data_IF_508508009519
#
_entry.id   IF_508508009519
#
_cell.length_a   1.000
_cell.length_b   1.000
_cell.length_c   1.000
_cell.angle_alpha   90.00
_cell.angle_beta   90.00
_cell.angle_gamma   90.00
#
_symmetry.space_group_name_H-M   'P 1'
#
loop_
_entity.id
_entity.type
_entity.pdbx_description
1 polymer ?
#
# COMPACT_ATOMS: atom_id res chain seq x y z
N UNK A 1 48.69 -63.64 28.38
CA UNK A 1 49.22 -63.76 29.83
C UNK A 1 49.21 -62.29 30.71
N UNK A 2 48.98 -62.92 31.98
CA UNK A 2 48.73 -61.97 33.23
C UNK A 2 48.70 -60.83 33.15
N UNK A 3 48.28 -59.50 33.58
CA UNK A 3 47.76 -59.27 35.04
C UNK A 3 48.28 -58.34 36.48
N UNK A 4 47.76 -57.40 36.90
CA UNK A 4 47.75 -56.64 37.96
C UNK A 4 48.79 -55.55 37.61
N UNK A 5 48.50 -54.57 38.48
CA UNK A 5 48.24 -53.81 39.78
C UNK A 5 47.81 -52.45 39.84
N UNK A 6 46.82 -51.55 39.96
CA UNK A 6 46.61 -50.18 40.89
C UNK A 6 47.39 -49.04 40.01
N UNK A 7 46.57 -47.98 40.23
CA UNK A 7 45.95 -47.22 41.63
C UNK A 7 44.87 -46.36 41.08
N UNK A 8 44.17 -45.91 42.29
CA UNK A 8 42.92 -45.22 42.24
C UNK A 8 43.60 -43.71 42.10
N UNK A 9 42.70 -42.46 41.58
CA UNK A 9 42.51 -41.40 41.76
C UNK A 9 40.85 -41.03 41.62
N UNK A 10 40.03 -40.79 42.33
CA UNK A 10 38.58 -40.43 42.34
C UNK A 10 38.91 -39.08 42.21
N UNK A 11 38.36 -38.38 40.93
CA UNK A 11 37.69 -36.67 40.29
C UNK A 11 36.75 -36.81 40.35
N UNK A 12 35.96 -36.73 41.28
CA UNK A 12 34.84 -35.86 41.03
C UNK A 12 35.01 -34.67 40.46
N UNK A 13 33.98 -34.50 38.88
CA UNK A 13 33.74 -33.40 38.67
C UNK A 13 32.68 -32.95 38.92
N UNK A 14 32.42 -31.77 39.75
CA UNK A 14 31.29 -30.55 39.97
C UNK A 14 31.05 -30.21 38.87
N UNK A 15 29.78 -30.86 37.91
CA UNK A 15 29.26 -30.13 36.68
C UNK A 15 28.12 -28.86 37.56
N UNK A 16 28.43 -27.79 37.67
CA UNK A 16 27.66 -26.50 38.26
C UNK A 16 26.85 -26.64 36.74
N UNK A 17 25.80 -26.78 37.27
CA UNK A 17 24.99 -26.53 36.02
C UNK A 17 24.31 -25.01 36.29
N UNK A 18 25.19 -23.90 35.52
CA UNK A 18 24.79 -22.59 35.45
C UNK A 18 23.54 -22.73 34.37
N UNK A 19 22.58 -22.70 35.34
CA UNK A 19 21.00 -22.52 34.68
C UNK A 19 20.59 -21.17 34.31
N UNK A 20 20.93 -20.83 33.10
CA UNK A 20 20.14 -19.71 32.22
C UNK A 20 18.89 -19.58 32.43
N UNK A 21 18.41 -18.45 32.82
CA UNK A 21 17.22 -18.12 33.07
C UNK A 21 16.56 -18.06 32.00
N UNK A 22 15.86 -19.48 31.61
CA UNK A 22 14.51 -19.74 30.53
C UNK A 22 13.32 -18.38 30.91
N UNK A 23 13.12 -17.74 30.02
CA UNK A 23 11.84 -16.60 29.62
C UNK A 23 10.57 -17.68 30.04
N UNK A 24 10.12 -17.66 30.91
CA UNK A 24 9.16 -18.47 31.04
C UNK A 24 7.82 -18.06 30.40
N UNK A 25 7.88 -18.92 29.45
CA UNK A 25 6.78 -19.35 28.83
C UNK A 25 5.49 -19.81 29.87
N UNK A 26 5.31 -18.82 30.55
CA UNK A 26 3.73 -19.43 31.72
C UNK A 26 3.08 -18.18 32.19
N UNK A 27 2.31 -17.61 31.77
CA UNK A 27 1.70 -16.73 32.44
C UNK A 27 0.26 -16.07 32.16
N UNK A 28 -0.03 -16.24 30.41
CA UNK A 28 -0.60 -15.70 29.74
C UNK A 28 -2.47 -16.63 29.80
N UNK A 29 -2.26 -17.67 30.69
CA UNK A 29 -3.73 -18.44 30.80
C UNK A 29 -3.68 -18.58 32.20
N UNK A 30 -3.46 -18.06 33.13
CA UNK A 30 -3.71 -18.08 34.59
C UNK A 30 -4.31 -16.95 35.46
N UNK A 31 -4.28 -15.74 34.34
CA UNK A 31 -5.60 -14.51 34.80
C UNK A 31 -6.62 -14.83 35.06
N UNK A 32 -7.90 -15.89 34.23
CA UNK A 32 -8.74 -16.17 34.16
C UNK A 32 -9.45 -16.05 35.13
N UNK A 33 -9.17 -15.69 36.18
CA UNK A 33 -10.04 -15.43 38.00
C UNK A 33 -10.47 -13.81 38.06
N UNK A 34 -11.87 -13.80 37.20
CA UNK A 34 -12.45 -12.24 36.75
C UNK A 34 -12.32 -11.45 37.99
N UNK A 35 -11.78 -9.96 37.78
CA UNK A 35 -11.02 -9.77 39.27
C UNK A 35 -12.49 -9.03 39.85
N UNK A 36 -13.01 -9.48 41.34
CA UNK A 36 -13.88 -9.09 41.93
C UNK A 36 -14.69 -7.69 41.66
N UNK A 37 -13.57 -6.81 41.46
CA UNK A 37 -13.62 -5.25 41.51
C UNK A 37 -14.27 -5.13 39.94
N UNK A 38 -14.13 -5.95 39.03
CA UNK A 38 -14.16 -5.45 37.52
C UNK A 38 -15.85 -5.90 37.38
N UNK A 39 -16.24 -7.39 38.02
CA UNK A 39 -17.38 -7.78 37.99
C UNK A 39 -19.06 -6.65 39.06
N UNK A 40 -18.07 -6.78 39.68
CA UNK A 40 -19.03 -4.98 40.56
C UNK A 40 -19.63 -3.87 39.98
N UNK A 41 -17.82 -3.21 38.81
CA UNK A 41 -18.67 -2.13 38.09
C UNK A 41 -19.34 -2.66 37.20
N UNK A 42 -19.35 -4.03 36.11
CA UNK A 42 -20.09 -4.22 35.04
C UNK A 42 -21.50 -4.66 35.66
N UNK A 43 -21.73 -4.86 36.74
CA UNK A 43 -23.32 -5.10 37.38
C UNK A 43 -23.97 -3.65 37.55
N UNK A 44 -23.43 -2.73 37.84
CA UNK A 44 -23.35 -0.98 38.22
C UNK A 44 -23.73 -0.59 36.71
N UNK A 45 -23.09 -1.19 35.42
CA UNK A 45 -23.70 -0.63 33.95
C UNK A 45 -25.22 -0.43 33.98
N UNK A 46 -26.15 -1.61 34.67
CA UNK A 46 -27.69 -1.22 34.58
C UNK A 46 -28.25 -0.91 35.63
N UNK A 47 -27.08 -0.23 36.47
CA UNK A 47 -28.15 0.81 37.40
C UNK A 47 -29.32 1.65 37.55
N UNK A 48 -30.63 1.71 38.13
CA UNK A 48 -31.47 2.53 37.89
C UNK A 48 -30.75 4.44 38.02
N UNK A 49 -29.81 4.10 39.13
CA UNK A 49 -29.08 5.33 39.12
C UNK A 49 -28.32 5.91 38.51
N UNK A 50 -28.39 7.02 37.36
CA UNK A 50 -27.42 7.46 37.04
C UNK A 50 -26.03 7.60 37.28
N UNK A 51 -25.76 8.46 38.78
CA UNK A 51 -24.20 8.27 39.30
C UNK A 51 -23.58 7.05 39.20
N UNK A 52 -24.26 6.16 39.20
CA UNK A 52 -23.12 4.82 39.62
C UNK A 52 -23.07 4.06 38.49
N UNK A 53 -23.94 4.33 37.19
CA UNK A 53 -23.82 3.85 35.93
C UNK A 53 -22.84 4.65 35.15
N UNK A 54 -22.51 6.14 35.00
CA UNK A 54 -21.36 6.89 34.73
C UNK A 54 -20.17 6.96 35.54
N UNK A 55 -20.03 6.58 36.86
CA UNK A 55 -18.98 6.37 37.65
C UNK A 55 -18.46 4.64 37.17
N UNK A 56 -19.13 3.99 36.98
CA UNK A 56 -18.91 2.66 36.43
C UNK A 56 -18.13 2.62 35.06
N UNK A 57 -19.10 3.24 33.88
CA UNK A 57 -18.65 3.28 32.53
C UNK A 57 -17.22 3.65 32.83
N UNK A 58 -16.61 4.80 33.66
CA UNK A 58 -15.32 5.97 33.74
C UNK A 58 -14.51 4.72 34.33
N UNK A 59 -15.09 3.91 35.14
CA UNK A 59 -13.58 2.85 35.82
C UNK A 59 -13.76 1.54 34.20
N UNK A 60 -14.39 1.38 34.51
CA UNK A 60 -14.34 0.12 32.85
C UNK A 60 -13.26 0.57 31.91
N UNK A 61 -13.21 1.54 31.67
CA UNK A 61 -12.34 2.20 30.88
C UNK A 61 -11.43 2.80 31.00
N UNK A 62 -10.91 3.19 32.19
CA UNK A 62 -9.64 3.09 32.94
C UNK A 62 -8.94 1.96 33.11
N UNK A 63 -9.60 1.20 33.66
CA UNK A 63 -9.10 -0.52 33.58
C UNK A 63 -8.60 -0.85 32.18
N UNK A 64 -9.26 -0.04 31.14
CA UNK A 64 -8.52 -0.82 29.77
C UNK A 64 -8.43 -2.34 29.43
N UNK A 65 -7.73 -2.59 28.70
CA UNK A 65 -7.76 -3.89 28.25
C UNK A 65 -8.10 -5.09 29.40
N UNK A 66 -7.64 -4.55 30.50
CA UNK A 66 -8.35 -5.68 31.89
C UNK A 66 -10.09 -6.11 31.93
N UNK A 67 -10.67 -5.09 31.85
CA UNK A 67 -11.95 -4.84 31.59
C UNK A 67 -12.52 -5.84 30.75
N UNK A 68 -12.23 -5.78 29.36
CA UNK A 68 -12.49 -6.45 28.15
C UNK A 68 -13.01 -7.80 28.31
N UNK A 69 -12.80 -9.23 28.77
CA UNK A 69 -13.82 -10.24 29.23
C UNK A 69 -14.71 -9.63 30.13
N UNK A 70 -14.66 -8.98 30.82
CA UNK A 70 -15.94 -9.11 31.98
C UNK A 70 -16.81 -7.91 31.17
N UNK A 71 -17.09 -7.11 30.45
CA UNK A 71 -17.44 -5.84 29.44
C UNK A 71 -18.31 -7.19 28.55
N UNK A 72 -17.33 -8.16 27.65
CA UNK A 72 -18.23 -9.15 26.92
C UNK A 72 -18.92 -9.84 27.46
N UNK A 73 -18.57 -10.30 28.91
CA UNK A 73 -19.53 -11.26 29.55
C UNK A 73 -20.83 -10.56 29.71
N UNK A 74 -20.79 -9.39 29.89
CA UNK A 74 -21.72 -8.25 30.47
C UNK A 74 -22.82 -8.28 29.26
N UNK A 75 -22.35 -8.17 28.01
CA UNK A 75 -22.99 -7.97 26.79
C UNK A 75 -23.62 -9.49 26.50
N UNK A 76 -23.63 -10.63 27.28
CA UNK A 76 -24.17 -11.65 27.04
C UNK A 76 -25.75 -11.65 28.12
N UNK A 77 -25.97 -10.51 28.67
CA UNK A 77 -27.28 -10.25 29.53
C UNK A 77 -28.54 -9.76 28.59
N UNK A 78 -29.44 -9.48 28.64
CA UNK A 78 -30.65 -9.30 27.57
C UNK A 78 -31.50 -7.76 27.82
N UNK A 79 -30.52 -7.41 29.21
CA UNK A 79 -30.83 -5.67 28.83
C UNK A 79 -30.24 -4.82 28.50
N UNK A 80 -31.11 -3.83 27.68
CA UNK A 80 -29.82 -3.28 26.34
C UNK A 80 -29.31 -2.20 26.87
N UNK A 81 -29.35 -1.72 27.54
CA UNK A 81 -28.84 -0.51 28.87
C UNK A 81 -27.30 -0.88 28.92
N UNK A 82 -27.47 -2.01 29.35
CA UNK A 82 -26.27 -2.80 29.99
C UNK A 82 -25.48 -3.03 28.90
N UNK A 83 -26.12 -3.44 27.46
CA UNK A 83 -25.52 -3.82 25.92
C UNK A 83 -24.78 -2.29 25.85
N UNK A 84 -25.64 -1.84 25.75
CA UNK A 84 -25.05 -0.48 25.43
C UNK A 84 -23.81 0.20 25.88
N UNK A 85 -23.95 -0.01 27.21
CA UNK A 85 -22.88 0.87 27.97
C UNK A 85 -21.58 -0.08 28.04
N UNK A 86 -21.96 -1.43 27.53
CA UNK A 86 -20.28 -2.17 27.78
C UNK A 86 -19.85 -2.02 26.30
N UNK A 87 -20.99 -1.91 25.69
CA UNK A 87 -19.79 -1.55 23.90
C UNK A 87 -19.40 -0.15 23.76
N UNK A 88 -20.38 0.86 25.03
CA UNK A 88 -19.44 2.01 24.68
C UNK A 88 -17.99 1.94 25.06
N UNK A 89 -18.26 1.06 26.23
CA UNK A 89 -17.06 1.07 27.16
C UNK A 89 -15.51 0.49 26.18
N UNK A 90 -16.16 -0.33 25.54
CA UNK A 90 -15.16 -1.66 25.02
C UNK A 90 -14.64 -0.71 23.63
N UNK A 91 -15.52 0.44 22.49
CA UNK A 91 -15.24 1.27 22.15
C UNK A 91 -14.23 2.77 22.41
N UNK A 92 -14.42 2.63 23.60
CA UNK A 92 -13.34 3.49 24.32
C UNK A 92 -11.97 3.42 24.53
N UNK A 93 -12.03 1.96 24.95
CA UNK A 93 -10.86 1.14 25.25
C UNK A 93 -9.92 1.07 23.63
N UNK A 94 -11.13 0.28 22.63
CA UNK A 94 -10.24 0.03 20.98
C UNK A 94 -9.69 1.30 20.56
N UNK A 95 -10.48 2.80 20.70
CA UNK A 95 -9.90 4.05 20.65
C UNK A 95 -8.55 4.19 21.17
N UNK A 96 -8.22 3.82 22.38
CA UNK A 96 -7.04 3.87 22.64
C UNK A 96 -5.62 2.71 22.38
N UNK A 97 -6.10 1.61 21.90
CA UNK A 97 -5.61 0.71 21.67
C UNK A 97 -4.73 1.27 20.36
N UNK A 98 -3.43 0.61 20.01
CA UNK A 98 -2.03 0.66 19.15
C UNK A 98 -3.17 0.31 17.89
N UNK A 99 -3.08 1.42 16.33
CA UNK A 99 -3.82 0.83 15.34
C UNK A 99 -3.68 -0.78 14.75
N UNK A 100 -2.75 -1.47 15.08
CA UNK A 100 -1.88 -2.40 14.27
C UNK A 100 -2.90 -3.96 15.74
N UNK A 101 -3.15 -3.46 16.60
CA UNK A 101 -3.55 -4.27 17.40
C UNK A 101 -5.30 -4.54 17.18
N UNK A 102 -5.22 -6.03 16.60
CA UNK A 102 -6.23 -6.72 16.53
C UNK A 102 -7.10 -7.52 17.60
N UNK A 103 -6.41 -7.40 18.29
CA UNK A 103 -7.14 -7.99 19.85
C UNK A 103 -7.57 -6.96 20.52
N UNK A 104 -7.97 -7.82 21.96
CA UNK A 104 -8.77 -7.39 22.77
C UNK A 104 -9.75 -6.42 22.69
N UNK A 105 -10.16 -5.10 22.66
CA UNK A 105 -11.39 -4.64 22.58
C UNK A 105 -12.30 -4.31 21.25
N UNK A 106 -10.87 -4.08 20.03
CA UNK A 106 -11.15 -4.08 18.53
C UNK A 106 -11.72 -5.46 18.40
N UNK A 107 -11.04 -6.56 18.72
CA UNK A 107 -10.85 -7.59 18.18
C UNK A 107 -12.33 -8.48 18.81
N UNK A 108 -12.75 -8.25 20.13
CA UNK A 108 -14.15 -8.69 20.60
C UNK A 108 -15.30 -8.08 19.96
N UNK A 109 -14.80 -6.53 19.90
CA UNK A 109 -16.49 -6.24 18.90
C UNK A 109 -16.20 -6.79 16.99
N UNK A 110 -14.76 -7.05 16.41
CA UNK A 110 -15.57 -7.87 15.21
C UNK A 110 -16.18 -8.99 15.95
N UNK A 111 -15.65 -10.02 16.82
CA UNK A 111 -15.99 -11.22 17.22
C UNK A 111 -17.86 -11.07 17.32
N UNK A 112 -17.92 -9.91 17.92
CA UNK A 112 -19.29 -9.72 18.74
C UNK A 112 -20.24 -9.85 17.59
N UNK A 113 -19.86 -8.38 16.65
CA UNK A 113 -20.79 -7.90 15.08
C UNK A 113 -20.98 -8.99 14.33
N UNK A 114 -20.83 -10.35 14.12
CA UNK A 114 -20.34 -11.18 13.41
C UNK A 114 -21.34 -12.38 14.33
N UNK A 115 -21.99 -11.97 14.99
CA UNK A 115 -23.20 -12.76 15.86
C UNK A 115 -24.37 -12.06 16.05
N UNK A 116 -25.88 -12.80 16.34
CA UNK A 116 -26.54 -12.47 15.95
C UNK A 116 -27.77 -11.65 17.49
N UNK A 117 -28.22 -10.66 17.01
CA UNK A 117 -29.24 -9.81 18.01
C UNK A 117 -28.72 -8.43 18.36
N UNK A 118 -29.03 -8.00 19.46
CA UNK A 118 -28.74 -6.59 19.68
C UNK A 118 -27.48 -6.29 19.67
N UNK A 119 -26.71 -7.05 20.55
CA UNK A 119 -25.06 -6.83 20.50
C UNK A 119 -24.47 -6.93 19.43
N UNK A 120 -25.01 -7.33 18.04
CA UNK A 120 -24.05 -7.58 17.19
C UNK A 120 -24.47 -6.12 15.80
N UNK A 121 -25.59 -5.95 16.77
CA UNK A 121 -26.29 -4.78 16.14
C UNK A 121 -25.58 -3.83 16.43
N UNK A 122 -25.28 -3.40 17.71
CA UNK A 122 -24.46 -2.27 18.72
C UNK A 122 -22.94 -2.62 18.73
N UNK A 123 -22.33 -3.47 18.49
CA UNK A 123 -20.71 -3.82 18.12
C UNK A 123 -20.58 -3.42 16.51
N UNK A 124 -21.42 -4.01 15.76
CA UNK A 124 -21.12 -3.04 14.46
C UNK A 124 -21.35 -1.57 13.97
N UNK A 125 -22.01 -0.60 14.58
CA UNK A 125 -22.49 0.54 14.76
C UNK A 125 -20.97 1.23 15.56
N UNK A 126 -20.30 0.25 16.67
CA UNK A 126 -19.27 0.60 17.28
C UNK A 126 -18.47 0.64 16.47
N UNK A 127 -18.09 -0.52 15.30
CA UNK A 127 -16.97 -0.81 14.79
C UNK A 127 -16.98 0.67 13.44
N UNK A 128 -17.89 0.74 12.89
CA UNK A 128 -18.50 1.81 12.02
C UNK A 128 -17.62 3.28 12.72
N UNK A 129 -17.61 3.56 13.48
CA UNK A 129 -18.13 4.40 14.34
C UNK A 129 -15.96 4.62 14.83
N UNK A 130 -15.53 3.81 14.95
CA UNK A 130 -13.85 3.38 15.53
C UNK A 130 -13.33 3.75 13.93
N UNK A 131 -14.02 2.75 12.68
CA UNK A 131 -13.26 2.99 11.70
C UNK A 131 -13.18 4.32 11.05
N UNK A 132 -14.72 5.21 11.56
CA UNK A 132 -14.44 6.74 10.84
C UNK A 132 -13.62 7.52 11.70
N UNK A 133 -13.66 7.35 12.91
CA UNK A 133 -12.23 7.85 13.58
C UNK A 133 -10.96 7.74 13.56
N UNK A 134 -10.68 6.53 13.34
CA UNK A 134 -9.06 6.00 12.82
C UNK A 134 -8.80 6.42 11.68
N UNK A 135 -9.97 6.20 10.88
CA UNK A 135 -9.60 6.90 9.19
C UNK A 135 -8.96 8.23 9.00
N UNK A 136 -9.73 9.23 9.90
CA UNK A 136 -9.62 10.32 10.01
C UNK A 136 -8.13 10.92 11.03
N UNK A 137 -8.18 9.54 12.03
CA UNK A 137 -6.43 10.00 12.57
C UNK A 137 -5.54 9.92 11.43
N UNK A 138 -5.98 8.57 10.65
CA UNK A 138 -4.88 7.94 9.88
C UNK A 138 -4.45 8.97 8.68
N UNK A 139 -5.20 9.39 7.77
CA UNK A 139 -4.74 10.87 7.35
C UNK A 139 -3.84 11.73 7.62
N UNK A 140 -4.19 11.87 9.34
CA UNK A 140 -3.38 13.52 9.76
C UNK A 140 -1.81 12.35 10.36
N UNK A 141 -1.81 11.79 10.72
CA UNK A 141 -0.61 10.60 10.76
C UNK A 141 0.37 10.22 9.53
N UNK A 142 -0.53 10.14 8.38
CA UNK A 142 0.19 9.90 7.61
C UNK A 142 -0.10 11.41 6.63
N UNK A 143 0.06 11.95 6.90
CA UNK A 143 0.24 13.26 6.18
C UNK A 143 1.78 13.86 6.89
N UNK A 144 1.29 14.00 8.61
CA UNK A 144 2.38 14.24 9.03
C UNK A 144 4.12 13.71 9.18
N UNK A 145 3.78 12.32 8.60
CA UNK A 145 5.30 11.72 8.09
C UNK A 145 5.63 11.66 6.71
N UNK A 146 5.07 13.01 5.66
CA UNK A 146 4.61 13.21 4.53
C UNK A 146 4.78 12.50 3.74
N UNK A 147 3.66 11.39 3.97
CA UNK A 147 2.74 10.66 2.93
C UNK A 147 1.57 11.55 2.51
N UNK A 148 1.24 11.36 1.10
CA UNK A 148 0.21 12.05 0.80
C UNK A 148 -1.24 11.14 0.68
N UNK A 149 -2.23 11.81 1.48
CA UNK A 149 -3.35 11.42 0.92
C UNK A 149 -4.37 11.94 0.27
N UNK A 150 -4.35 12.06 -1.12
CA UNK A 150 -5.32 13.02 -1.61
C UNK A 150 -5.56 13.03 -2.86
N UNK A 151 -6.41 14.29 -3.76
CA UNK A 151 -6.52 13.81 -4.97
C UNK A 151 -5.35 14.26 -5.82
N UNK A 152 -5.13 13.34 -6.86
CA UNK A 152 -3.75 13.60 -7.87
C UNK A 152 -4.23 12.39 -8.78
N UNK A 153 -3.34 13.14 -10.04
CA UNK A 153 -3.68 12.44 -11.38
C UNK A 153 -2.46 11.01 -11.09
N UNK A 154 -3.84 9.99 -11.62
CA UNK A 154 -3.00 8.79 -11.55
C UNK A 154 -3.34 8.47 -13.52
N UNK A 155 -1.88 7.74 -13.64
CA UNK A 155 -2.07 7.42 -15.08
C UNK A 155 -2.70 5.90 -14.85
N UNK A 156 -3.59 5.12 -15.84
CA UNK A 156 -4.17 3.88 -15.86
C UNK A 156 -3.56 3.89 -17.52
N UNK A 157 -2.91 2.95 -17.97
CA UNK A 157 -2.64 2.37 -19.78
C UNK A 157 -1.88 3.98 -19.94
N UNK A 158 -2.71 4.55 -20.85
CA UNK A 158 -1.80 5.79 -20.78
C UNK A 158 -3.24 6.87 -21.10
N UNK A 159 -3.85 6.66 -20.13
CA UNK A 159 -4.94 8.08 -19.60
C UNK A 159 -4.57 8.41 -18.24
N UNK A 160 -4.47 9.34 -17.66
CA UNK A 160 -4.28 10.28 -16.82
C UNK A 160 -5.97 10.69 -16.12
N UNK A 161 -6.14 10.20 -15.14
CA UNK A 161 -7.43 10.50 -14.85
C UNK A 161 -6.94 11.13 -13.37
N UNK A 162 -7.85 11.94 -12.80
CA UNK A 162 -8.23 12.42 -11.35
C UNK A 162 -8.40 11.22 -10.39
N UNK A 163 -7.74 10.86 -9.62
CA UNK A 163 -7.94 9.33 -8.34
C UNK A 163 -7.40 9.73 -7.13
N UNK A 164 -8.17 9.36 -5.92
CA UNK A 164 -7.74 9.41 -4.53
C UNK A 164 -6.21 8.40 -4.30
N UNK A 165 -5.78 8.73 -3.91
CA UNK A 165 -4.39 8.26 -4.18
C UNK A 165 -3.44 8.38 -2.67
N UNK A 166 -3.13 7.50 -2.14
CA UNK A 166 -1.97 7.06 -1.10
C UNK A 166 -0.73 7.58 -1.62
N UNK A 167 -0.12 8.08 -1.21
CA UNK A 167 1.96 8.68 -2.64
C UNK A 167 2.86 8.06 -0.94
N UNK A 168 3.72 7.72 -1.51
CA UNK A 168 4.76 7.74 -0.63
C UNK A 168 5.75 7.61 -1.48
N UNK A 169 6.85 9.36 -1.22
CA UNK A 169 7.59 9.40 -2.01
C UNK A 169 9.21 10.21 -1.28
N UNK A 170 9.59 10.84 -2.04
CA UNK A 170 11.00 11.45 -1.42
C UNK A 170 10.45 12.83 -0.02
N UNK A 171 9.27 13.13 0.16
CA UNK A 171 8.58 13.56 0.84
C UNK A 171 8.33 12.91 2.53
N UNK A 172 7.70 11.64 2.32
CA UNK A 172 7.96 10.81 3.13
C UNK A 172 9.32 10.54 4.54
N UNK A 173 9.26 10.83 5.26
CA UNK A 173 10.44 11.41 6.38
C UNK A 173 11.40 9.68 6.30
N UNK A 174 11.01 8.79 6.11
CA UNK A 174 11.61 7.43 6.46
C UNK A 174 11.27 7.03 7.26
N UNK A 175 10.64 7.21 7.98
CA UNK A 175 9.85 6.49 9.21
C UNK A 175 8.66 5.55 8.84
N UNK A 176 8.80 4.05 9.67
CA UNK A 176 7.92 3.02 9.41
C UNK A 176 6.66 3.25 10.33
N UNK A 177 7.07 3.65 11.23
CA UNK A 177 5.75 3.52 12.19
C UNK A 177 4.56 4.44 11.89
N UNK A 178 4.45 5.64 11.26
CA UNK A 178 3.19 6.22 11.34
C UNK A 178 2.34 5.46 9.53
N UNK A 179 3.25 4.16 9.00
CA UNK A 179 3.05 3.69 7.83
C UNK A 179 1.47 2.45 8.50
N UNK A 180 1.98 2.28 9.74
CA UNK A 180 0.48 1.25 10.65
C UNK A 180 -0.42 1.70 10.28
N UNK A 181 -0.82 3.12 10.20
CA UNK A 181 -2.05 4.00 9.50
C UNK A 181 -2.68 3.40 8.47
N UNK A 182 -1.92 3.06 7.41
CA UNK A 182 -2.08 3.05 6.14
C UNK A 182 -3.76 1.28 6.68
N UNK A 183 -3.62 0.88 7.11
CA UNK A 183 -5.04 0.17 7.03
C UNK A 183 -6.14 0.27 7.55
N UNK A 184 -6.37 1.67 7.90
CA UNK A 184 -6.99 2.38 8.60
C UNK A 184 -7.89 3.35 7.21
N UNK A 185 -7.11 3.34 6.25
CA UNK A 185 -7.77 4.17 5.11
C UNK A 185 -8.32 2.94 4.31
N UNK A 186 -9.80 3.19 4.17
CA UNK A 186 -11.14 2.26 3.80
C UNK A 186 -11.46 2.45 2.52
N UNK A 187 -11.45 3.60 1.82
CA UNK A 187 -12.11 3.94 0.38
C UNK A 187 -11.11 4.36 -0.65
N UNK A 188 -9.86 4.34 -0.44
CA UNK A 188 -8.40 4.46 -1.41
C UNK A 188 -8.30 3.38 -2.21
N UNK A 189 -8.58 3.10 -3.64
CA UNK A 189 -8.03 2.43 -4.37
C UNK A 189 -6.65 1.95 -5.05
N UNK A 190 -6.18 3.26 -5.15
CA UNK A 190 -5.06 3.76 -5.80
C UNK A 190 -3.49 3.84 -4.92
N UNK A 191 -2.61 3.63 -4.53
CA UNK A 191 -1.83 3.68 -4.20
C UNK A 191 -0.15 3.89 -5.15
N UNK A 192 0.83 5.17 -5.19
CA UNK A 192 1.81 5.01 -5.35
C UNK A 192 3.37 5.39 -4.44
N UNK A 193 3.98 4.45 -4.99
CA UNK A 193 5.62 4.36 -4.18
C UNK A 193 6.48 4.47 -4.99
N UNK A 194 7.39 5.91 -4.84
CA UNK A 194 7.92 7.03 -5.50
C UNK A 194 9.68 6.44 -5.19
N UNK A 195 10.75 6.49 -5.95
CA UNK A 195 11.87 6.40 -5.60
C UNK A 195 12.52 6.04 -4.06
N UNK A 196 13.35 6.67 -3.45
CA UNK A 196 13.72 5.99 -2.29
C UNK A 196 12.81 5.26 -1.19
N UNK A 197 11.65 5.32 -1.45
CA UNK A 197 9.95 4.93 -0.84
C UNK A 197 9.78 3.28 -1.13
N UNK A 198 10.23 2.87 -2.40
CA UNK A 198 10.24 1.68 -3.16
C UNK A 198 11.49 0.85 -1.88
N UNK A 199 10.64 0.10 -0.88
CA UNK A 199 11.48 -0.70 0.21
C UNK A 199 10.23 -2.18 0.60
N UNK A 200 10.55 -3.06 0.85
CA UNK A 200 9.65 -4.37 1.24
C UNK A 200 8.96 -4.10 2.42
N UNK A 201 9.20 -3.31 3.09
CA UNK A 201 8.59 -2.88 4.82
C UNK A 201 7.69 -1.84 4.45
N UNK A 202 7.74 -0.77 3.48
CA UNK A 202 6.66 0.09 2.54
C UNK A 202 5.62 -0.70 2.14
N UNK A 203 6.27 -1.66 0.84
CA UNK A 203 5.18 -2.45 0.52
C UNK A 203 4.16 -2.88 1.70
N UNK A 204 5.07 -3.66 2.37
CA UNK A 204 4.26 -4.58 3.35
C UNK A 204 3.16 -3.79 4.39
N UNK A 205 3.38 -2.73 4.31
CA UNK A 205 2.24 -1.87 4.98
C UNK A 205 1.29 -1.75 4.05
N UNK A 206 2.16 -1.12 2.72
CA UNK A 206 0.61 -0.62 1.50
C UNK A 206 -0.82 -1.66 1.51
N UNK A 207 -0.44 -3.01 1.30
CA UNK A 207 -1.07 -3.83 0.95
C UNK A 207 -1.96 -4.75 2.34
N UNK A 208 -2.06 -3.88 3.49
CA UNK A 208 -2.72 -3.92 4.11
C UNK A 208 -3.74 -2.56 4.20
N UNK A 209 -3.88 -2.24 3.30
CA UNK A 209 -5.04 -1.28 3.07
C UNK A 209 -6.09 -2.03 2.72
N UNK A 210 -7.36 -2.04 2.97
CA UNK A 210 -8.84 -2.71 2.90
C UNK A 210 -9.13 -3.05 1.35
N UNK A 211 -9.29 -1.74 0.37
CA UNK A 211 -9.67 -1.46 -0.92
C UNK A 211 -8.14 -1.53 -1.79
N UNK A 212 -7.18 -1.10 -1.68
CA UNK A 212 -6.34 -1.05 -2.50
C UNK A 212 -6.28 -2.40 -3.51
N UNK A 213 -6.48 -1.68 -4.54
CA UNK A 213 -6.40 -2.64 -5.80
C UNK A 213 -5.57 -2.25 -7.02
N UNK A 214 -4.73 -1.01 -6.85
CA UNK A 214 -4.27 -0.70 -8.02
C UNK A 214 -3.06 0.10 -7.49
N UNK A 215 -1.71 -0.39 -8.15
CA UNK A 215 -0.51 0.20 -7.41
C UNK A 215 0.82 0.69 -8.45
N UNK A 216 1.29 1.59 -8.62
CA UNK A 216 1.89 2.40 -9.25
C UNK A 216 3.61 2.56 -8.47
N UNK A 217 4.56 1.42 -8.82
CA UNK A 217 5.78 1.82 -8.55
C UNK A 217 6.71 2.54 -9.20
N UNK A 218 7.35 4.27 -9.15
CA UNK A 218 7.58 4.73 -9.97
C UNK A 218 9.54 5.22 -9.69
N UNK A 219 10.16 4.97 -10.63
CA UNK A 219 11.39 5.95 -10.16
C UNK A 219 12.43 5.15 -8.94
N UNK A 220 12.76 4.20 -9.40
CA UNK A 220 13.80 3.87 -8.15
C UNK A 220 14.46 2.22 -8.23
N UNK A 221 14.75 1.63 -7.62
CA UNK A 221 14.55 -0.06 -7.62
C UNK A 221 13.99 -0.96 -7.18
N UNK A 222 13.51 -2.05 -7.48
CA UNK A 222 12.74 -3.34 -6.94
C UNK A 222 13.87 -4.44 -6.76
N UNK A 223 13.37 -5.09 -5.86
CA UNK A 223 13.98 -6.58 -5.79
C UNK A 223 12.74 -7.33 -5.92
N UNK A 224 13.25 -8.71 -5.84
CA UNK A 224 12.48 -9.87 -5.50
C UNK A 224 11.41 -9.67 -4.45
N UNK A 225 12.29 -9.52 -3.31
CA UNK A 225 11.29 -9.73 -1.85
C UNK A 225 9.69 -8.44 -2.10
N UNK A 226 10.15 -7.42 -2.71
CA UNK A 226 9.07 -6.35 -3.28
C UNK A 226 8.01 -7.17 -4.29
N UNK A 227 8.54 -7.64 -4.83
CA UNK A 227 7.49 -8.45 -5.95
C UNK A 227 6.75 -9.75 -5.17
N UNK A 228 7.58 -10.64 -4.50
CA UNK A 228 7.21 -11.66 -4.02
C UNK A 228 5.91 -11.18 -2.59
N UNK A 229 5.69 -9.65 -2.00
CA UNK A 229 4.80 -9.49 -1.31
C UNK A 229 3.70 -9.39 -2.04
N UNK A 230 3.50 -8.36 -3.61
CA UNK A 230 2.35 -8.02 -4.27
C UNK A 230 1.94 -9.17 -4.69
N UNK A 231 2.55 -10.82 -5.09
CA UNK A 231 1.99 -12.06 -4.92
C UNK A 231 0.89 -12.78 -3.63
N UNK A 232 1.11 -11.61 -2.87
CA UNK A 232 0.03 -12.31 -1.88
C UNK A 232 -1.28 -11.42 -1.35
N UNK A 233 -1.56 -10.46 -2.37
CA UNK A 233 -2.59 -9.76 -2.31
C UNK A 233 -3.64 -10.52 -3.31
N UNK A 234 -4.82 -10.76 -2.71
CA UNK A 234 -6.00 -11.38 -2.73
C UNK A 234 -6.61 -11.23 -4.53
N UNK A 235 -5.89 -9.80 -4.89
CA UNK A 235 -6.78 -9.46 -6.22
C UNK A 235 -5.34 -8.16 -6.39
N UNK A 236 -5.18 -7.89 -7.69
CA UNK A 236 -4.49 -6.28 -8.39
C UNK A 236 -5.37 -6.23 -9.56
N UNK A 237 -6.04 -5.37 -9.60
CA UNK A 237 -6.25 -4.65 -10.93
C UNK A 237 -5.75 -4.02 -11.70
N UNK A 238 -4.98 -3.27 -11.42
CA UNK A 238 -3.60 -2.73 -12.23
C UNK A 238 -2.38 -2.37 -11.46
N UNK A 239 -0.90 -2.47 -12.01
CA UNK A 239 -0.16 -3.09 -11.76
C UNK A 239 0.94 -1.88 -12.89
N UNK A 240 1.39 -0.82 -12.38
CA UNK A 240 2.57 -0.21 -13.35
C UNK A 240 3.71 -0.45 -12.69
N UNK A 241 4.99 -0.50 -13.42
CA UNK A 241 6.60 -0.05 -13.52
C UNK A 241 6.90 0.91 -14.11
N UNK A 242 7.12 1.81 -13.56
CA UNK A 242 7.51 2.91 -14.52
C UNK A 242 9.00 3.73 -14.01
N UNK A 243 9.86 3.35 -14.76
CA UNK A 243 11.39 3.82 -14.61
C UNK A 243 11.97 2.87 -13.23
N UNK A 244 11.32 1.79 -13.37
CA UNK A 244 12.11 0.28 -13.09
C UNK A 244 12.66 -0.48 -13.40
N UNK A 245 14.29 -0.88 -13.39
CA UNK A 245 14.74 -1.68 -13.90
C UNK A 245 14.19 -3.30 -13.37
N UNK A 246 13.60 -3.29 -14.58
CA UNK A 246 13.25 -4.79 -14.24
C UNK A 246 14.43 -5.99 -15.01
N UNK A 247 14.96 -7.27 -14.51
CA UNK A 247 15.56 -8.68 -15.25
C UNK A 247 14.00 -9.05 -15.57
N UNK A 248 14.53 -10.32 -16.65
CA UNK A 248 13.58 -11.65 -17.01
C UNK A 248 13.46 -12.12 -15.90
N UNK A 249 14.28 -12.62 -15.06
CA UNK A 249 13.47 -13.49 -13.47
C UNK A 249 12.46 -12.51 -13.17
N UNK A 250 12.86 -10.68 -12.85
CA UNK A 250 11.42 -10.83 -12.15
C UNK A 250 10.66 -10.84 -13.14
N UNK A 251 10.48 -10.73 -14.17
CA UNK A 251 9.21 -11.06 -15.57
C UNK A 251 8.60 -12.28 -14.80
N UNK A 252 9.51 -13.16 -14.70
CA UNK A 252 8.39 -14.33 -13.91
C UNK A 252 7.85 -14.38 -12.90
N UNK A 253 8.64 -13.71 -11.85
CA UNK A 253 8.03 -13.63 -10.87
C UNK A 253 6.41 -11.96 -10.99
N UNK A 254 6.06 -11.41 -11.87
CA UNK A 254 5.75 -10.66 -12.12
C UNK A 254 4.07 -11.54 -12.74
N UNK A 255 4.33 -12.13 -13.20
CA UNK A 255 3.12 -12.93 -13.78
C UNK A 255 2.39 -14.50 -12.86
N UNK A 256 3.23 -14.70 -11.68
CA UNK A 256 2.53 -15.31 -10.43
C UNK A 256 1.70 -14.21 -9.62
N UNK A 257 1.52 -12.41 -9.54
CA UNK A 257 1.00 -11.62 -9.42
C UNK A 257 -0.70 -11.75 -9.61
N UNK A 258 -1.15 -11.32 -8.95
CA UNK A 258 -3.14 -12.07 -9.55
C UNK A 258 -3.23 -10.50 -9.65
N UNK A 259 -2.57 -10.08 -11.26
CA UNK A 259 -2.79 -9.27 -11.66
C UNK A 259 -4.56 -9.15 -12.91
N UNK A 260 -5.64 -8.57 -13.08
CA UNK A 260 -6.57 -8.86 -13.41
C UNK A 260 -7.05 -7.68 -14.79
N UNK A 261 -6.64 -6.86 -14.39
CA UNK A 261 -7.39 -5.74 -15.76
C UNK A 261 -6.09 -5.44 -16.58
N UNK A 262 -4.37 -4.58 -15.57
CA UNK A 262 -3.47 -4.52 -16.55
C UNK A 262 -2.14 -4.12 -16.12
N UNK A 263 -1.12 -4.49 -16.49
CA UNK A 263 0.08 -4.46 -16.44
C UNK A 263 0.65 -3.15 -17.42
N UNK A 264 1.23 -2.37 -16.62
CA UNK A 264 1.90 -1.46 -17.35
C UNK A 264 3.41 -1.68 -17.20
N UNK A 265 4.39 -1.42 -18.35
CA UNK A 265 5.65 -1.71 -17.90
C UNK A 265 6.28 -0.37 -19.18
N UNK A 266 6.77 0.40 -18.48
CA UNK A 266 7.49 1.96 -18.82
C UNK A 266 8.98 2.05 -18.23
N UNK A 267 10.05 2.32 -19.48
CA UNK A 267 10.93 2.34 -19.22
C UNK A 267 11.91 1.05 -17.93
N UNK A 268 11.33 0.08 -18.36
CA UNK A 268 11.67 -1.19 -17.02
C UNK A 268 12.72 -1.69 -17.78
N UNK A 269 13.36 -0.88 -19.09
CA UNK A 269 14.40 -2.45 -19.98
C UNK A 269 14.11 -3.81 -19.80
N UNK A 270 12.93 -4.55 -19.74
CA UNK A 270 12.60 -5.52 -19.51
C UNK A 270 12.42 -5.52 -21.05
N UNK A 271 13.29 -6.97 -21.60
CA UNK A 271 13.50 -7.34 -23.08
C UNK A 271 12.01 -7.40 -23.40
N UNK A 272 11.93 -7.40 -24.76
CA UNK A 272 10.75 -7.99 -25.58
C UNK A 272 10.26 -8.74 -25.14
N UNK A 273 10.92 -9.77 -26.15
CA UNK A 273 10.82 -10.87 -25.70
C UNK A 273 10.31 -11.90 -24.54
N UNK A 274 11.14 -10.85 -23.67
CA UNK A 274 10.14 -11.47 -22.29
C UNK A 274 8.61 -11.06 -22.41
N UNK A 275 8.28 -9.73 -22.72
CA UNK A 275 7.19 -9.59 -22.28
C UNK A 275 6.18 -9.81 -23.14
N UNK A 276 6.76 -10.56 -24.52
CA UNK A 276 5.67 -11.58 -25.22
C UNK A 276 5.61 -12.95 -24.81
N UNK A 277 6.41 -13.64 -24.01
CA UNK A 277 6.38 -14.33 -22.82
C UNK A 277 5.38 -14.62 -21.83
N UNK A 278 5.03 -13.44 -21.39
CA UNK A 278 4.48 -13.28 -20.15
C UNK A 278 2.93 -12.88 -21.04
N UNK A 279 2.28 -12.63 -21.84
CA UNK A 279 1.65 -12.18 -22.70
C UNK A 279 1.01 -13.43 -22.81
N UNK A 280 1.69 -14.79 -23.32
CA UNK A 280 1.44 -16.33 -23.23
C UNK A 280 0.64 -16.44 -22.06
N UNK A 281 1.76 -16.49 -21.04
CA UNK A 281 1.35 -16.77 -19.49
C UNK A 281 0.04 -16.26 -19.22
N UNK A 282 -0.33 -15.26 -19.52
CA UNK A 282 -1.26 -14.12 -18.87
C UNK A 282 -2.54 -14.25 -19.85
N UNK A 283 -3.09 -14.71 -20.65
CA UNK A 283 -3.62 -14.47 -21.68
C UNK A 283 -5.26 -13.31 -21.13
N UNK A 284 -5.72 -12.54 -21.87
CA UNK A 284 -6.87 -11.99 -21.46
C UNK A 284 -6.32 -10.50 -20.60
N UNK A 285 -4.63 -10.38 -19.74
CA UNK A 285 -4.30 -9.35 -19.48
C UNK A 285 -3.74 -8.32 -19.86
N UNK A 286 -4.32 -7.07 -20.32
CA UNK A 286 -3.51 -5.70 -20.82
C UNK A 286 -2.73 -5.43 -20.30
N UNK A 287 -1.39 -6.27 -21.53
CA UNK A 287 0.19 -5.57 -21.27
C UNK A 287 0.80 -4.28 -22.29
N UNK A 288 0.94 -3.68 -21.48
CA UNK A 288 1.24 -2.20 -22.17
C UNK A 288 2.85 -2.04 -21.91
N UNK A 289 3.47 -2.58 -22.62
CA UNK A 289 4.83 -2.11 -22.81
C UNK A 289 5.84 -1.24 -23.59
N UNK A 290 6.14 -0.10 -23.14
CA UNK A 290 6.91 1.37 -23.63
C UNK A 290 8.71 1.43 -23.13
N UNK A 291 9.20 1.78 -23.75
CA UNK A 291 11.09 2.10 -23.53
C UNK A 291 10.84 3.26 -22.84
N UNK A 292 9.84 4.16 -22.89
CA UNK A 292 9.53 5.12 -21.69
C UNK A 292 10.62 6.54 -22.15
N UNK A 293 10.80 6.61 -23.84
CA UNK A 293 10.83 7.97 -24.31
C UNK A 293 9.51 9.31 -24.10
N UNK A 294 10.64 10.16 -24.16
CA UNK A 294 9.18 11.53 -24.12
C UNK A 294 9.38 12.36 -24.35
N UNK A 295 8.89 13.01 -25.38
CA UNK A 295 8.89 13.94 -26.01
C UNK A 295 8.15 15.41 -25.60
N UNK A 296 7.22 15.23 -24.82
CA UNK A 296 6.39 16.46 -24.36
C UNK A 296 5.46 17.35 -25.18
N UNK A 297 4.69 16.33 -26.37
CA UNK A 297 3.97 17.44 -27.22
C UNK A 297 2.36 16.53 -26.81
N UNK A 298 1.27 17.23 -26.90
CA UNK A 298 0.10 17.03 -27.62
C UNK A 298 -0.01 16.85 -29.47
N UNK A 299 -0.75 16.44 -30.10
CA UNK A 299 -1.24 16.82 -31.00
C UNK A 299 -2.59 16.32 -31.47
N UNK A 300 -3.01 16.93 -32.44
CA UNK A 300 -4.55 17.11 -32.60
C UNK A 300 -4.77 15.39 -33.50
N UNK A 301 -5.85 14.71 -33.23
CA UNK A 301 -6.29 13.19 -33.38
C UNK A 301 -7.38 13.22 -34.97
N UNK A 302 -7.00 12.09 -35.83
CA UNK A 302 -8.38 12.10 -36.53
C UNK A 302 -7.87 12.89 -38.20
N UNK A 303 -7.09 13.33 -38.48
CA UNK A 303 -6.88 14.65 -39.66
C UNK A 303 -5.85 14.00 -40.25
N UNK A 304 -5.31 12.43 -40.04
CA UNK A 304 -4.10 12.27 -40.81
C UNK A 304 -3.26 13.43 -41.12
N UNK A 305 -3.19 13.67 -39.64
CA UNK A 305 -1.82 15.09 -39.22
C UNK A 305 -1.30 14.80 -38.04
N UNK A 306 -0.21 14.83 -37.84
CA UNK A 306 0.44 15.30 -36.68
C UNK A 306 0.73 16.73 -36.59
N UNK A 307 -0.09 17.28 -35.73
CA UNK A 307 -0.05 18.77 -35.41
C UNK A 307 -0.31 19.13 -34.32
N UNK A 308 1.12 19.32 -33.73
CA UNK A 308 1.23 19.92 -32.14
C UNK A 308 0.02 21.01 -31.86
N UNK A 309 -1.00 20.47 -31.02
CA UNK A 309 -1.86 21.61 -30.22
C UNK A 309 -1.35 21.87 -28.81
N UNK A 310 -0.93 21.42 -28.69
CA UNK A 310 0.40 21.59 -26.90
C UNK A 310 1.55 21.30 -27.04
N UNK A 311 1.98 22.25 -26.57
CA UNK A 311 3.91 21.91 -26.00
C UNK A 311 3.63 22.06 -24.27
N UNK A 312 4.30 20.86 -23.58
CA UNK A 312 4.34 21.04 -22.12
C UNK A 312 5.61 21.66 -21.88
N UNK A 313 5.11 22.22 -20.77
CA UNK A 313 6.46 23.23 -20.15
C UNK A 313 7.21 23.06 -19.66
N UNK A 314 8.82 23.21 -19.88
CA UNK A 314 9.93 22.78 -19.55
C UNK A 314 10.15 21.34 -19.81
N UNK A 315 9.46 20.71 -20.88
CA UNK A 315 9.58 19.34 -21.11
C UNK A 315 10.39 19.19 -22.57
N UNK A 316 11.16 18.26 -23.26
CA UNK A 316 12.13 18.11 -24.69
C UNK A 316 11.97 19.00 -25.63
N UNK A 317 10.24 19.10 -26.34
CA UNK A 317 10.01 19.91 -27.20
C UNK A 317 9.91 21.41 -26.80
N UNK A 318 9.71 21.60 -25.98
CA UNK A 318 9.44 23.17 -25.35
C UNK A 318 11.11 23.50 -25.37
N UNK A 319 12.11 22.87 -24.82
CA UNK A 319 13.00 23.10 -24.79
C UNK A 319 14.04 23.40 -26.35
N UNK A 320 13.73 22.36 -27.18
CA UNK A 320 13.85 22.32 -28.54
C UNK A 320 13.37 23.27 -29.26
N UNK A 321 12.63 24.15 -29.07
CA UNK A 321 11.59 25.17 -29.82
C UNK A 321 10.53 24.92 -30.68
N UNK A 322 10.12 23.71 -30.24
CA UNK A 322 8.81 23.18 -30.80
C UNK A 322 7.38 23.87 -30.34
N UNK A 323 6.24 24.39 -31.27
CA UNK A 323 5.61 25.32 -31.27
C UNK A 323 4.34 24.37 -31.50
N UNK A 324 2.95 25.07 -30.61
CA UNK A 324 1.91 24.79 -30.76
C UNK A 324 1.69 25.77 -32.80
N UNK A 325 1.10 24.60 -33.50
CA UNK A 325 0.93 24.66 -34.40
C UNK A 325 2.00 24.24 -35.72
N UNK A 326 3.07 23.32 -34.96
CA UNK A 326 3.98 22.91 -35.98
C UNK A 326 3.45 21.16 -36.15
N UNK A 327 3.40 21.17 -37.68
CA UNK A 327 3.20 19.80 -37.97
C UNK A 327 4.59 18.57 -38.08
N UNK A 328 4.56 18.10 -37.71
CA UNK A 328 5.51 16.98 -37.56
C UNK A 328 5.11 15.97 -38.61
N UNK A 329 6.23 15.79 -38.94
CA UNK A 329 6.58 14.78 -40.59
C UNK A 329 7.16 13.77 -40.21
N UNK A 330 8.60 13.71 -39.76
CA UNK A 330 9.35 12.52 -39.12
C UNK A 330 10.01 13.03 -37.99
N UNK A 331 10.37 11.70 -37.33
CA UNK A 331 11.22 11.45 -36.35
C UNK A 331 12.23 10.67 -36.60
N UNK A 332 13.59 11.18 -36.65
CA UNK A 332 14.61 9.89 -37.38
C UNK A 332 14.26 9.83 -38.31
N UNK A 333 14.29 8.40 -39.06
CA UNK A 333 13.95 7.74 -40.27
C UNK A 333 12.66 7.37 -40.23
N UNK A 334 11.59 7.37 -39.37
CA UNK A 334 10.26 7.51 -39.09
C UNK A 334 9.60 8.39 -39.77
N UNK A 335 8.69 8.06 -41.26
CA UNK A 335 7.51 9.19 -41.65
C UNK A 335 6.48 9.16 -40.03
N UNK A 336 6.22 10.70 -39.96
CA UNK A 336 4.82 10.45 -39.46
C UNK A 336 3.55 11.13 -40.00
N UNK A 337 2.64 10.84 -40.09
CA UNK A 337 2.06 10.82 -40.86
C UNK A 337 0.24 11.56 -40.02
N UNK A 338 0.15 10.85 -38.46
CA UNK A 338 -0.33 10.96 -37.27
C UNK A 338 0.01 11.13 -36.47
N UNK A 339 -1.10 11.27 -35.08
CA UNK A 339 -0.33 11.20 -34.14
C UNK A 339 0.05 10.27 -33.60
N UNK A 340 -1.00 8.82 -34.24
CA UNK A 340 -0.09 7.75 -33.46
C UNK A 340 1.06 7.10 -33.83
N UNK A 341 1.40 7.33 -35.03
CA UNK A 341 3.33 7.31 -35.90
C UNK A 341 3.92 7.94 -35.32
N UNK A 342 3.82 9.32 -34.96
CA UNK A 342 4.80 9.81 -33.54
C UNK A 342 4.82 8.67 -32.19
N UNK A 343 3.41 8.50 -31.89
CA UNK A 343 4.07 7.46 -30.43
C UNK A 343 4.54 6.14 -30.51
N UNK A 344 4.15 5.93 -32.08
CA UNK A 344 4.72 4.68 -31.73
C UNK A 344 6.19 4.84 -32.06
N UNK A 345 7.27 5.51 -32.98
CA UNK A 345 8.42 5.82 -32.88
C UNK A 345 8.66 6.21 -31.79
N UNK A 346 8.11 7.21 -30.82
CA UNK A 346 8.76 7.72 -29.39
C UNK A 346 8.73 6.21 -28.40
N UNK A 347 7.42 5.48 -28.45
CA UNK A 347 7.62 4.48 -27.66
C UNK A 347 8.59 3.16 -27.66
N UNK A 348 9.54 3.62 -28.75
CA UNK A 348 10.59 2.74 -29.16
C UNK A 348 11.88 3.19 -28.08
N UNK A 349 11.65 4.58 -28.04
CA UNK A 349 13.07 4.88 -28.03
C UNK A 349 13.10 5.05 -26.10
N UNK A 350 13.97 5.33 -25.45
CA UNK A 350 14.21 5.44 -23.78
C UNK A 350 14.65 6.92 -23.57
N UNK A 351 14.76 7.47 -22.73
CA UNK A 351 14.91 9.01 -22.00
C UNK A 351 16.20 8.89 -21.96
N UNK A 352 16.65 10.10 -22.32
CA UNK A 352 18.17 10.11 -23.16
C UNK A 352 18.96 10.22 -24.54
N UNK A 353 17.66 8.96 -25.26
CA UNK A 353 17.93 9.15 -26.59
C UNK A 353 18.09 10.55 -27.54
N UNK A 354 19.20 10.61 -28.02
CA UNK A 354 18.95 11.99 -28.77
C UNK A 354 18.06 11.38 -30.25
N UNK A 355 17.19 12.54 -30.51
CA UNK A 355 16.34 12.11 -32.17
C UNK A 355 15.86 13.45 -32.94
N UNK A 356 16.07 13.54 -34.08
CA UNK A 356 16.07 14.00 -34.87
C UNK A 356 14.37 14.19 -35.84
N UNK A 357 13.96 15.57 -35.09
CA UNK A 357 12.33 15.75 -35.87
C UNK A 357 12.51 16.94 -36.58
N UNK A 358 11.79 16.37 -37.53
CA UNK A 358 11.38 16.99 -39.13
C UNK A 358 9.99 17.54 -38.59
N UNK A 359 9.49 18.83 -38.71
CA UNK A 359 8.30 19.88 -38.68
C UNK A 359 8.30 20.24 -39.80
N UNK A 360 7.26 20.93 -40.23
CA UNK A 360 6.54 21.85 -40.87
C UNK A 360 6.03 23.02 -40.22
N UNK A 361 6.61 24.49 -40.63
CA UNK A 361 5.80 25.98 -39.64
C UNK A 361 5.71 26.97 -40.30
N UNK A 362 4.57 27.73 -41.09
CA UNK A 362 4.44 28.50 -41.94
C UNK A 362 4.69 27.50 -43.21
N UNK A 363 4.54 26.38 -43.17
CA UNK A 363 4.78 25.87 -45.02
C UNK A 363 6.49 25.46 -44.92
N UNK A 364 7.43 26.23 -44.18
CA UNK A 364 8.81 25.68 -44.57
C UNK A 364 9.01 24.66 -43.47
N UNK A 365 9.89 23.59 -44.23
CA UNK A 365 10.26 22.22 -43.38
C UNK A 365 11.55 22.66 -42.64
N UNK A 366 11.72 22.28 -41.29
CA UNK A 366 12.73 22.69 -40.26
C UNK A 366 12.95 21.17 -39.72
N UNK A 367 13.82 21.07 -39.51
CA UNK A 367 14.59 20.18 -38.80
C UNK A 367 14.86 20.22 -36.86
N UNK A 368 14.86 19.52 -36.39
CA UNK A 368 15.76 19.76 -34.59
C UNK A 368 15.99 18.77 -34.32
N UNK A 369 17.19 18.87 -33.39
CA UNK A 369 17.60 17.69 -32.69
C UNK A 369 17.04 17.76 -31.06
N UNK A 370 17.05 16.91 -30.62
CA UNK A 370 16.71 16.69 -29.03
C UNK A 370 16.10 15.62 -28.44
N UNK A 371 16.95 15.69 -26.91
CA UNK A 371 17.06 14.81 -26.26
C UNK A 371 15.51 14.64 -25.45
N UNK A 372 14.78 12.91 -25.71
CA UNK A 372 13.62 12.45 -24.83
C UNK A 372 14.25 13.03 -23.36
N UNK A 373 13.21 13.12 -22.66
CA UNK A 373 13.34 13.29 -21.62
C UNK A 373 12.34 11.47 -20.40
N UNK A 374 11.90 12.12 -19.62
CA UNK A 374 11.01 11.00 -18.82
C UNK A 374 9.53 11.70 -18.74
N UNK A 375 8.60 10.53 -18.94
CA UNK A 375 7.43 11.24 -18.41
C UNK A 375 6.85 11.32 -17.21
N UNK A 376 6.56 12.21 -16.54
CA UNK A 376 6.16 12.76 -15.29
C UNK A 376 7.28 13.09 -14.38
N UNK A 377 8.57 13.54 -14.88
CA UNK A 377 9.56 14.26 -14.19
C UNK A 377 8.35 15.99 -14.41
N UNK A 378 8.49 16.80 -13.68
CA UNK A 378 8.00 17.77 -13.80
C UNK A 378 9.13 18.55 -13.91
#
# INVERSE_FOLDING_TARGET
MNRFILALLLGLFHFTLTVVPGFSQTNAEQDAESDPVLRVWVEQLGSEQFHQRKSATAKLIKAGPKAVPALVEAMASADLETIDRAVHCLSEIAMKQSPDNEEGAWGELLRLSRSAGSRATLSQAAIDEIRDARESQAVIMLARSGVTVGLDLFMVRAVSTPQMVVQIDENWSGELEPLRWLRWIQEIEFARVKGDAIRKEVIERLIEMPKLNTIAIVEGKVDANVIELLQRMQRVNSLEFRYVPLTPEMGDEIVKIPIRVSLNLMGTGIPVAKVEQMRTQLPGLHIDHRQGGFLGVQCYSGFNICRINEVLEGKPAEKAGLLPGDEILGIDDAAVTKFEDLQDAINQKVPGDEVEVLFRRGGVEQTVTLKLGKYGDE
#
